data_IF_861049059928
#
_entry.id   IF_861049059928
#
_cell.length_a   1.000
_cell.length_b   1.000
_cell.length_c   1.000
_cell.angle_alpha   90.00
_cell.angle_beta   90.00
_cell.angle_gamma   90.00
#
_symmetry.space_group_name_H-M   'P 1'
#
loop_
_entity.id
_entity.type
_entity.pdbx_description
1 polymer ?
#
# COMPACT_ATOMS: atom_id res chain seq x y z
N UNK A 1 -3.24 -20.81 -11.71
CA UNK A 1 -2.72 -19.36 -10.78
C UNK A 1 -1.07 -19.37 -10.07
N UNK A 2 -1.07 -20.40 -9.33
CA UNK A 2 0.37 -20.11 -8.69
C UNK A 2 1.24 -19.67 -9.57
N UNK A 3 1.04 -20.35 -10.77
CA UNK A 3 2.33 -20.65 -11.74
C UNK A 3 2.17 -18.96 -12.34
N UNK A 4 1.40 -18.27 -12.21
CA UNK A 4 1.10 -16.96 -13.22
C UNK A 4 1.56 -15.96 -11.71
N UNK A 5 1.22 -15.94 -10.72
CA UNK A 5 1.39 -15.41 -9.79
C UNK A 5 3.06 -14.97 -9.43
N UNK A 6 3.53 -16.33 -9.00
CA UNK A 6 5.19 -16.46 -8.54
C UNK A 6 5.86 -15.80 -10.05
N UNK A 7 5.52 -16.24 -10.91
CA UNK A 7 6.13 -15.66 -12.77
C UNK A 7 6.10 -14.15 -12.09
N UNK A 8 4.99 -13.19 -12.39
CA UNK A 8 5.18 -12.38 -12.28
C UNK A 8 5.84 -11.80 -10.90
N UNK A 9 5.76 -12.44 -9.92
CA UNK A 9 6.84 -11.89 -8.69
C UNK A 9 8.60 -12.07 -9.10
N UNK A 10 8.45 -12.90 -10.09
CA UNK A 10 9.56 -13.30 -10.59
C UNK A 10 10.24 -12.70 -11.98
N UNK A 11 9.25 -11.71 -12.35
CA UNK A 11 9.89 -10.68 -13.58
C UNK A 11 9.73 -11.63 -14.72
N UNK A 12 8.85 -13.38 -14.52
CA UNK A 12 9.01 -13.63 -15.85
C UNK A 12 8.13 -13.60 -16.72
N UNK A 13 8.06 -12.44 -17.63
CA UNK A 13 6.68 -11.80 -18.09
C UNK A 13 5.95 -13.02 -18.96
N UNK A 14 6.56 -13.56 -19.77
CA UNK A 14 6.63 -14.13 -20.92
C UNK A 14 5.79 -15.81 -20.15
N UNK A 15 6.41 -16.02 -18.61
CA UNK A 15 5.53 -17.05 -18.68
C UNK A 15 4.32 -16.81 -17.61
N UNK A 16 4.52 -15.91 -17.29
CA UNK A 16 2.86 -15.35 -16.70
C UNK A 16 2.02 -14.99 -17.69
N UNK A 17 2.09 -14.52 -18.75
CA UNK A 17 1.35 -14.28 -19.85
C UNK A 17 0.58 -15.92 -20.32
N UNK A 18 1.42 -16.79 -20.68
CA UNK A 18 0.87 -17.83 -21.24
C UNK A 18 0.16 -18.56 -20.32
N UNK A 19 0.37 -18.66 -18.69
CA UNK A 19 -0.49 -18.69 -17.91
C UNK A 19 -1.34 -18.55 -17.77
N UNK A 20 -1.44 -16.86 -18.10
CA UNK A 20 -3.19 -16.39 -17.80
C UNK A 20 -3.88 -16.53 -19.13
N UNK A 21 -3.67 -16.67 -20.08
CA UNK A 21 -3.54 -16.85 -21.51
C UNK A 21 -4.78 -18.44 -21.72
N UNK A 22 -3.82 -19.22 -20.85
CA UNK A 22 -4.04 -20.66 -20.39
C UNK A 22 -5.38 -20.68 -19.93
N UNK A 23 -5.47 -19.72 -18.72
CA UNK A 23 -6.95 -19.78 -18.13
C UNK A 23 -8.03 -19.12 -18.47
N UNK A 24 -7.47 -18.05 -19.69
CA UNK A 24 -8.60 -17.33 -20.30
C UNK A 24 -9.09 -18.63 -21.70
N UNK A 25 -8.09 -19.27 -21.95
CA UNK A 25 -8.42 -20.41 -22.83
C UNK A 25 -9.78 -20.98 -22.31
N UNK A 26 -9.83 -21.54 -20.90
CA UNK A 26 -10.72 -22.28 -20.47
C UNK A 26 -12.05 -21.82 -19.92
N UNK A 27 -11.69 -20.02 -19.36
CA UNK A 27 -12.65 -19.34 -18.96
C UNK A 27 -12.46 -17.91 -19.54
N UNK A 28 -13.15 -17.55 -20.93
CA UNK A 28 -12.58 -16.27 -21.76
C UNK A 28 -13.55 -15.06 -20.94
N UNK A 29 -14.55 -15.84 -19.86
CA UNK A 29 -14.99 -14.57 -18.78
C UNK A 29 -13.97 -14.15 -17.40
N UNK A 30 -13.43 -14.63 -17.61
CA UNK A 30 -11.91 -14.70 -16.52
C UNK A 30 -11.99 -13.13 -15.79
N UNK A 31 -12.33 -11.94 -15.21
CA UNK A 31 -12.17 -10.70 -14.90
C UNK A 31 -10.80 -10.73 -14.64
N UNK A 32 -10.46 -11.48 -13.18
CA UNK A 32 -9.80 -11.64 -12.37
C UNK A 32 -8.41 -11.69 -13.49
N UNK A 33 -8.01 -13.07 -14.84
CA UNK A 33 -7.18 -13.15 -15.41
C UNK A 33 -6.81 -11.78 -16.19
N UNK A 34 -8.36 -11.08 -16.77
CA UNK A 34 -8.07 -10.12 -17.64
C UNK A 34 -7.46 -8.45 -16.86
N UNK A 35 -7.38 -8.55 -15.58
CA UNK A 35 -6.60 -7.98 -14.67
C UNK A 35 -5.30 -8.18 -14.71
N UNK A 36 -5.32 -9.06 -14.07
CA UNK A 36 -3.61 -9.45 -14.15
C UNK A 36 -2.64 -9.81 -15.35
N UNK A 37 -3.74 -9.73 -16.31
CA UNK A 37 -2.65 -9.59 -17.66
C UNK A 37 -2.55 -8.01 -17.81
N UNK A 38 -3.83 -7.33 -17.46
CA UNK A 38 -3.84 -5.51 -17.69
C UNK A 38 -2.24 -5.26 -17.03
N UNK A 39 -1.97 -6.08 -15.33
CA UNK A 39 -0.55 -5.70 -14.72
C UNK A 39 0.32 -6.03 -15.19
N UNK A 40 0.42 -7.45 -15.99
CA UNK A 40 1.68 -7.56 -16.59
C UNK A 40 1.81 -6.49 -17.57
N UNK A 41 1.42 -6.38 -18.78
CA UNK A 41 1.50 -5.26 -19.97
C UNK A 41 1.59 -4.26 -19.36
N UNK A 42 1.35 -3.92 -18.11
CA UNK A 42 1.71 -2.25 -17.18
C UNK A 42 2.86 -2.39 -17.31
N UNK A 43 3.81 -3.42 -16.61
CA UNK A 43 4.62 -3.57 -15.69
C UNK A 43 5.85 -3.42 -16.96
N UNK A 44 5.21 -4.12 -18.89
CA UNK A 44 6.14 -4.10 -19.61
C UNK A 44 5.92 -3.08 -20.82
N UNK A 45 5.15 -1.58 -19.65
CA UNK A 45 4.63 -0.70 -20.33
C UNK A 45 4.21 -0.80 -21.38
N UNK A 46 3.74 -1.99 -22.20
CA UNK A 46 2.68 -1.87 -23.39
C UNK A 46 1.22 -1.80 -22.77
N UNK A 47 1.32 0.23 -22.40
CA UNK A 47 -0.20 0.71 -22.07
C UNK A 47 -1.07 0.34 -22.37
N UNK A 48 -1.16 -0.01 -23.85
CA UNK A 48 -2.19 -0.12 -24.37
C UNK A 48 -2.94 -0.99 -24.66
N UNK A 49 -2.03 -2.28 -24.34
CA UNK A 49 -2.30 -3.38 -24.20
C UNK A 49 -3.45 -3.44 -22.53
N UNK A 50 -2.42 -2.93 -21.82
CA UNK A 50 -3.01 -2.71 -20.22
C UNK A 50 -3.98 -2.28 -20.44
N UNK A 51 -4.24 -1.29 -20.84
CA UNK A 51 -5.87 -0.66 -20.54
C UNK A 51 -7.08 -1.96 -21.61
N UNK A 52 -6.53 -2.11 -22.56
CA UNK A 52 -7.70 -3.12 -23.11
C UNK A 52 -7.81 -3.85 -22.18
N UNK A 53 -7.07 -4.83 -21.65
CA UNK A 53 -7.36 -6.07 -20.28
C UNK A 53 -8.35 -5.42 -18.86
N UNK A 54 -7.80 -4.50 -18.82
CA UNK A 54 -8.44 -3.52 -17.78
C UNK A 54 -10.08 -3.12 -18.15
N UNK A 55 -10.05 -2.63 -19.11
CA UNK A 55 -11.23 -2.59 -19.60
C UNK A 55 -12.39 -3.83 -19.46
N UNK A 56 -11.65 -4.46 -20.58
CA UNK A 56 -12.83 -6.11 -20.82
C UNK A 56 -12.86 -6.52 -19.24
N UNK A 57 -11.75 -6.51 -18.12
CA UNK A 57 -11.79 -6.81 -17.16
C UNK A 57 -12.83 -5.82 -15.73
N UNK A 58 -13.16 -4.49 -16.17
CA UNK A 58 -14.08 -4.35 -15.79
C UNK A 58 -15.86 -4.29 -16.43
N UNK A 59 -15.80 -4.44 -17.56
CA UNK A 59 -16.72 -4.76 -18.01
C UNK A 59 -17.93 -5.50 -17.58
N UNK A 60 -16.50 -6.99 -17.72
CA UNK A 60 -17.28 -8.10 -17.05
C UNK A 60 -17.47 -8.28 -15.60
N UNK A 61 -16.53 -7.82 -14.45
CA UNK A 61 -16.65 -7.47 -12.93
C UNK A 61 -16.08 -6.00 -12.69
N UNK A 62 -16.72 -5.36 -12.48
CA UNK A 62 -16.37 -4.03 -12.17
C UNK A 62 -15.92 -3.94 -10.70
N UNK A 63 -14.76 -3.33 -10.51
CA UNK A 63 -13.66 -3.05 -9.82
C UNK A 63 -12.80 -2.08 -9.29
N UNK A 64 -12.84 -1.58 -8.31
CA UNK A 64 -11.99 -0.21 -7.83
C UNK A 64 -10.79 -0.24 -8.22
N UNK A 65 -10.07 -1.70 -8.05
CA UNK A 65 -8.69 -2.00 -8.47
C UNK A 65 -8.19 -2.02 -9.96
N UNK A 66 -9.24 -2.28 -10.95
CA UNK A 66 -8.96 -1.95 -12.46
C UNK A 66 -9.24 -0.79 -13.05
N UNK A 67 -9.70 -0.25 -12.28
CA UNK A 67 -9.94 1.51 -11.88
C UNK A 67 -8.67 2.31 -11.51
N UNK A 68 -8.39 1.93 -10.51
CA UNK A 68 -7.49 2.51 -9.99
C UNK A 68 -5.41 2.26 -11.00
N UNK A 69 -5.33 1.19 -11.13
CA UNK A 69 -4.29 0.65 -11.75
C UNK A 69 -4.34 1.16 -13.79
N UNK A 70 -5.76 1.38 -14.06
CA UNK A 70 -6.24 2.58 -15.03
C UNK A 70 -5.50 4.15 -15.14
N UNK A 71 -6.04 4.26 -13.66
CA UNK A 71 -5.36 6.00 -13.56
C UNK A 71 -4.16 5.93 -13.00
N UNK A 72 -3.31 4.96 -12.95
CA UNK A 72 -1.75 4.62 -12.80
C UNK A 72 -1.44 5.02 -14.14
N UNK A 73 -1.59 4.10 -15.13
CA UNK A 73 -1.20 4.09 -16.60
C UNK A 73 -1.31 5.48 -17.02
N UNK A 74 -2.37 6.50 -16.77
CA UNK A 74 -2.42 7.69 -17.11
C UNK A 74 -1.81 8.46 -16.25
N UNK A 75 -1.68 8.17 -15.71
CA UNK A 75 -0.28 9.11 -14.63
C UNK A 75 0.77 8.65 -15.52
N UNK A 76 1.48 7.72 -15.93
CA UNK A 76 2.72 7.09 -16.17
C UNK A 76 2.89 8.26 -17.39
N UNK A 77 2.16 8.19 -17.91
CA UNK A 77 1.69 8.39 -19.52
C UNK A 77 1.22 10.30 -19.55
N UNK A 78 1.47 10.76 -18.45
CA UNK A 78 0.88 12.01 -17.87
C UNK A 78 -0.01 12.67 -18.73
N UNK A 79 -1.08 12.02 -18.87
CA UNK A 79 -2.56 12.20 -19.14
C UNK A 79 -3.38 12.33 -17.61
N UNK A 80 -3.09 13.15 -17.00
CA UNK A 80 -3.39 13.68 -15.50
C UNK A 80 -4.84 14.16 -15.56
N UNK A 81 -5.61 14.26 -16.38
CA UNK A 81 -7.08 14.57 -16.66
C UNK A 81 -8.05 12.99 -16.50
N UNK A 82 -7.49 12.19 -17.32
CA UNK A 82 -7.51 10.95 -17.20
C UNK A 82 -7.92 10.32 -16.10
N UNK A 83 -6.42 10.13 -15.95
CA UNK A 83 -6.20 9.97 -14.74
C UNK A 83 -6.82 10.17 -13.09
N UNK A 84 -7.08 11.50 -13.04
CA UNK A 84 -8.08 11.75 -12.10
C UNK A 84 -9.34 11.35 -11.73
N UNK A 85 -9.84 11.12 -13.20
CA UNK A 85 -11.05 10.75 -13.72
C UNK A 85 -10.80 8.93 -13.17
N UNK A 86 -10.45 8.36 -13.53
CA UNK A 86 -9.87 7.20 -13.07
C UNK A 86 -9.84 6.94 -11.82
N UNK A 87 -9.03 8.04 -10.92
CA UNK A 87 -9.07 7.48 -9.71
C UNK A 87 -10.34 7.85 -8.72
N UNK A 88 -10.89 9.28 -9.17
CA UNK A 88 -11.93 9.74 -8.89
C UNK A 88 -13.14 8.75 -8.72
N UNK A 89 -13.05 7.43 -9.68
CA UNK A 89 -14.85 6.37 -10.18
C UNK A 89 -13.98 4.96 -9.18
N UNK A 90 -12.57 5.21 -9.09
CA UNK A 90 -12.28 4.25 -7.64
C UNK A 90 -12.77 4.67 -6.50
N UNK A 91 -12.37 5.28 -6.17
CA UNK A 91 -12.82 6.35 -4.75
C UNK A 91 -14.46 6.24 -4.52
N UNK A 92 -14.80 6.20 -5.90
CA UNK A 92 -16.31 6.07 -5.63
C UNK A 92 -17.02 4.88 -5.45
N UNK A 93 -16.33 3.83 -6.07
CA UNK A 93 -16.52 2.36 -5.97
C UNK A 93 -16.02 1.68 -4.25
N UNK A 94 -14.82 2.13 -3.90
CA UNK A 94 -13.92 1.98 -2.67
C UNK A 94 -13.43 2.78 -2.21
N UNK A 95 -13.61 3.04 -0.95
CA UNK A 95 -13.40 4.87 -0.55
C UNK A 95 -12.34 4.35 1.16
N UNK A 96 -12.15 3.27 1.22
CA UNK A 96 -11.00 2.49 2.30
C UNK A 96 -9.65 2.11 2.28
N UNK A 97 -9.54 2.47 1.01
CA UNK A 97 -8.05 2.25 0.97
C UNK A 97 -6.91 3.45 0.69
N UNK A 98 -5.97 3.96 2.24
CA UNK A 98 -4.93 4.88 2.13
C UNK A 98 -4.33 5.06 0.58
N UNK A 99 -3.72 4.43 -0.38
CA UNK A 99 -2.79 4.61 -1.77
C UNK A 99 -3.87 5.29 -2.43
N UNK A 100 -5.23 4.27 -2.66
CA UNK A 100 -5.49 5.49 -3.23
C UNK A 100 -6.05 6.75 -3.07
N UNK A 101 -6.11 7.21 -2.35
CA UNK A 101 -6.34 8.70 -1.86
C UNK A 101 -4.62 9.15 -2.07
N UNK A 102 -3.58 8.64 -1.75
CA UNK A 102 -2.39 9.04 -2.58
C UNK A 102 -2.10 9.19 -3.70
N UNK A 103 -2.34 8.18 -4.55
CA UNK A 103 -2.68 8.21 -5.97
C UNK A 103 -3.22 9.63 -6.41
N UNK A 104 -4.42 9.73 -6.12
CA UNK A 104 -5.27 10.66 -6.43
C UNK A 104 -4.63 12.20 -5.94
N UNK A 105 -4.15 11.87 -5.00
CA UNK A 105 -3.32 13.34 -4.82
C UNK A 105 -2.09 14.01 -5.15
N UNK A 106 -0.86 12.63 -5.98
CA UNK A 106 -0.11 12.64 -6.66
C UNK A 106 -0.37 13.74 -8.06
N UNK A 107 -2.03 12.85 -8.72
CA UNK A 107 -2.42 13.71 -9.82
C UNK A 107 -3.20 15.15 -9.73
N UNK A 108 -3.83 15.22 -8.82
CA UNK A 108 -4.33 16.90 -8.17
C UNK A 108 -3.28 17.64 -8.47
N UNK A 109 -1.88 16.84 -7.49
CA UNK A 109 -0.64 17.84 -7.70
C UNK A 109 -0.14 17.87 -8.90
N UNK A 110 -0.08 17.22 -9.87
CA UNK A 110 0.52 17.56 -10.72
C UNK A 110 -0.88 18.75 -11.90
N UNK A 111 -1.98 18.23 -11.55
CA UNK A 111 -3.43 19.23 -12.33
C UNK A 111 -2.78 20.90 -11.25
N UNK A 112 -1.92 21.16 -10.25
CA UNK A 112 -1.80 21.84 -9.06
C UNK A 112 -3.48 22.26 -8.56
N UNK A 113 -3.78 21.22 -8.10
CA UNK A 113 -5.28 21.80 -7.25
C UNK A 113 -4.96 21.52 -6.08
N UNK A 114 -4.39 22.36 -5.15
CA UNK A 114 -3.46 22.08 -3.85
C UNK A 114 -4.68 22.02 -2.42
N UNK A 115 -6.25 22.04 -2.78
CA UNK A 115 -7.29 21.94 -2.27
C UNK A 115 -7.08 20.25 -2.24
N UNK A 116 -7.67 19.97 -3.12
CA UNK A 116 -8.13 18.25 -3.79
C UNK A 116 -6.69 17.41 -3.10
N UNK A 117 -5.89 17.99 -3.64
CA UNK A 117 -4.36 17.61 -2.56
C UNK A 117 -4.62 17.23 -1.11
N UNK A 118 -4.95 18.53 -0.81
CA UNK A 118 -5.11 18.08 1.08
C UNK A 118 -6.28 17.35 1.66
N UNK A 119 -7.39 17.26 0.63
CA UNK A 119 -8.12 16.83 1.08
C UNK A 119 -8.51 15.03 1.09
N UNK A 120 -7.37 14.71 0.24
CA UNK A 120 -7.17 13.58 -0.41
C UNK A 120 -6.17 13.31 0.69
N UNK A 121 -4.76 13.43 1.04
CA UNK A 121 -4.34 13.27 2.03
C UNK A 121 -4.61 13.01 3.45
N UNK A 122 -5.49 13.86 3.64
CA UNK A 122 -5.99 13.76 5.23
C UNK A 122 -7.13 12.86 5.09
N UNK A 123 -7.57 12.22 3.99
CA UNK A 123 -8.22 10.93 3.86
C UNK A 123 -7.51 9.63 4.55
N UNK A 124 -6.73 10.00 3.25
CA UNK A 124 -5.07 8.69 3.62
C UNK A 124 -4.56 8.22 5.07
N UNK A 125 -4.58 9.62 5.84
CA UNK A 125 -4.20 9.97 7.22
C UNK A 125 -5.48 9.02 8.49
N UNK A 126 -6.50 9.58 8.08
CA UNK A 126 -7.74 8.90 8.72
C UNK A 126 -7.77 7.50 8.64
N UNK A 127 -7.63 7.10 7.41
CA UNK A 127 -7.56 5.49 6.90
C UNK A 127 -6.06 4.75 7.60
N UNK A 128 -4.75 5.43 7.27
CA UNK A 128 -3.72 4.47 7.80
C UNK A 128 -3.14 6.10 8.63
N UNK A 129 -3.11 6.17 9.51
CA UNK A 129 -2.26 6.64 10.09
C UNK A 129 -0.83 6.81 10.50
N UNK A 130 0.17 6.22 9.65
CA UNK A 130 1.55 6.01 10.16
C UNK A 130 2.44 6.72 9.67
N UNK A 131 3.77 6.97 9.63
CA UNK A 131 4.14 8.04 10.15
C UNK A 131 4.71 8.22 8.37
N UNK A 132 4.87 7.40 7.47
CA UNK A 132 4.99 7.50 5.93
C UNK A 132 3.46 8.43 5.64
N UNK A 133 2.35 8.38 5.73
CA UNK A 133 0.99 9.16 5.27
C UNK A 133 1.27 10.19 5.98
N UNK A 134 1.59 10.61 7.00
CA UNK A 134 1.68 11.71 8.02
C UNK A 134 2.89 12.76 7.48
N UNK A 135 3.46 11.73 6.95
CA UNK A 135 4.85 13.13 6.51
C UNK A 135 4.15 13.46 4.73
N UNK A 136 4.27 12.86 3.84
CA UNK A 136 3.28 13.52 2.55
C UNK A 136 2.07 14.22 3.19
N UNK A 137 1.13 14.29 3.93
CA UNK A 137 0.33 15.23 4.29
C UNK A 137 1.36 16.35 4.72
N UNK A 138 2.11 16.56 5.62
CA UNK A 138 2.69 17.48 6.13
C UNK A 138 3.64 18.24 4.88
N UNK A 139 3.93 17.58 3.98
CA UNK A 139 4.86 17.82 2.77
C UNK A 139 3.49 18.94 1.84
N UNK A 140 2.83 18.21 1.79
CA UNK A 140 1.37 18.70 1.02
C UNK A 140 0.99 20.52 1.78
N UNK A 141 1.00 20.37 3.38
CA UNK A 141 0.49 22.00 3.86
C UNK A 141 2.10 22.79 3.87
N UNK A 142 2.90 22.08 3.68
CA UNK A 142 4.13 23.20 3.24
C UNK A 142 4.04 23.99 2.06
N UNK A 143 3.87 23.08 1.26
CA UNK A 143 3.66 23.80 -0.46
C UNK A 143 2.29 24.67 -0.63
N UNK A 144 1.24 23.99 0.34
CA UNK A 144 0.06 25.07 0.86
C UNK A 144 0.27 26.86 1.91
N UNK A 145 1.97 26.59 2.05
CA UNK A 145 2.34 27.68 3.09
C UNK A 145 1.36 27.57 4.70
N UNK A 146 1.20 25.75 4.90
CA UNK A 146 0.57 26.38 6.21
C UNK A 146 1.67 25.25 7.24
N UNK A 147 2.51 25.93 7.49
CA UNK A 147 3.96 25.53 7.73
C UNK A 147 3.66 24.68 9.38
N UNK A 148 2.78 25.46 10.12
CA UNK A 148 2.41 25.05 11.60
C UNK A 148 1.67 23.43 11.39
N UNK A 149 0.75 23.17 10.58
CA UNK A 149 0.20 22.27 10.66
C UNK A 149 1.20 20.94 10.19
N UNK A 150 1.75 21.41 9.40
CA UNK A 150 3.23 20.51 8.66
C UNK A 150 4.02 19.54 9.76
N UNK A 151 4.50 21.05 10.79
CA UNK A 151 5.44 20.62 11.96
C UNK A 151 4.90 19.83 12.71
N UNK A 152 3.68 19.87 13.10
CA UNK A 152 2.71 18.94 14.20
C UNK A 152 2.81 17.28 13.51
N UNK A 153 2.40 17.42 12.35
CA UNK A 153 2.26 15.98 12.02
C UNK A 153 3.42 15.10 11.97
N UNK A 154 4.93 16.61 11.65
CA UNK A 154 6.30 16.09 11.62
C UNK A 154 6.20 15.49 13.14
N UNK A 155 5.94 15.74 13.75
CA UNK A 155 6.02 15.71 15.24
C UNK A 155 5.53 14.45 15.56
N UNK A 156 4.48 14.21 15.36
CA UNK A 156 3.49 13.35 15.37
C UNK A 156 4.15 12.10 14.40
N UNK A 157 4.82 12.18 13.75
CA UNK A 157 5.00 11.17 12.68
C UNK A 157 6.55 10.81 13.48
N UNK A 158 7.21 11.09 14.17
CA UNK A 158 8.67 11.22 14.71
C UNK A 158 8.43 10.41 15.88
N UNK A 159 7.17 10.84 16.76
CA UNK A 159 7.00 10.63 18.26
C UNK A 159 6.15 8.78 17.80
N UNK A 160 5.61 8.56 17.06
CA UNK A 160 5.42 6.96 16.27
C UNK A 160 6.85 5.96 16.17
N UNK A 161 7.73 6.75 15.77
CA UNK A 161 8.97 6.16 15.16
C UNK A 161 10.36 6.03 16.59
N UNK A 162 10.21 6.96 17.70
CA UNK A 162 10.47 6.53 18.87
C UNK A 162 9.77 5.18 19.51
N UNK A 163 10.42 4.18 20.03
CA UNK A 163 10.13 3.13 20.73
C UNK A 163 10.19 3.82 22.69
N UNK A 164 8.89 4.03 22.73
CA UNK A 164 8.03 4.41 23.99
C UNK A 164 9.41 3.72 25.38
N UNK A 165 10.05 4.39 25.51
CA UNK A 165 11.56 3.99 26.61
C UNK A 165 10.87 3.49 27.80
N UNK A 166 9.41 3.41 28.04
CA UNK A 166 8.50 3.59 29.30
C UNK A 166 8.35 2.02 29.68
N UNK A 167 8.87 1.09 29.39
CA UNK A 167 8.64 -0.24 30.29
C UNK A 167 9.77 -1.31 30.60
N UNK A 168 10.43 -0.10 31.32
CA UNK A 168 11.83 -1.27 32.32
C UNK A 168 11.95 -0.81 33.48
N UNK A 169 11.64 -0.65 34.52
CA UNK A 169 11.72 -0.74 35.61
C UNK A 169 10.96 -1.54 36.31
N UNK A 170 11.22 -3.12 36.24
CA UNK A 170 10.88 -3.63 37.12
C UNK A 170 11.12 -4.95 36.64
N UNK A 171 12.24 -5.14 37.15
CA UNK A 171 12.88 -6.61 37.52
C UNK A 171 14.76 -6.45 38.07
N UNK A 172 14.48 -5.92 39.41
CA UNK A 172 15.87 -6.49 39.93
C UNK A 172 15.67 -7.76 40.55
N UNK A 173 17.19 -8.71 39.82
CA UNK A 173 17.05 -9.93 40.06
C UNK A 173 17.11 -10.35 41.48
N UNK A 174 15.96 -10.94 42.37
CA UNK A 174 15.92 -11.10 43.58
C UNK A 174 17.08 -11.96 43.70
N UNK A 175 17.98 -11.81 45.10
CA UNK A 175 18.98 -12.60 45.58
C UNK A 175 18.81 -14.31 45.68
N UNK A 176 19.19 -14.37 44.76
CA UNK A 176 19.36 -16.08 45.25
C UNK A 176 19.59 -16.76 47.00
N UNK A 177 18.35 -17.29 47.29
CA UNK A 177 18.87 -18.09 48.61
C UNK A 177 19.59 -18.88 48.34
N UNK A 178 20.71 -19.11 49.29
CA UNK A 178 21.74 -19.93 49.42
C UNK A 178 20.83 -21.10 50.20
N UNK A 179 20.73 -22.67 49.05
CA UNK A 179 20.76 -23.87 49.35
C UNK A 179 21.41 -24.27 50.45
N UNK A 180 21.15 -24.27 52.10
CA UNK A 180 22.59 -24.84 53.05
C UNK A 180 22.33 -26.51 52.75
N UNK A 181 23.65 -26.53 51.87
CA UNK A 181 23.42 -27.87 52.05
C UNK A 181 23.75 -28.94 52.56
N UNK A 182 23.02 -30.16 53.20
CA UNK A 182 23.12 -30.72 54.19
C UNK A 182 23.57 -31.91 54.28
N UNK A 183 24.97 -31.71 55.21
CA UNK A 183 25.43 -32.70 55.55
C UNK A 183 25.15 -34.07 55.59
N UNK A 184 25.82 -35.55 55.17
CA UNK A 184 25.85 -36.85 55.83
C UNK A 184 26.19 -36.84 56.95
N UNK A 185 25.03 -37.60 57.82
CA UNK A 185 25.37 -38.00 59.01
C UNK A 185 26.26 -39.53 58.70
N UNK A 186 27.35 -39.30 59.63
CA UNK A 186 28.11 -40.55 59.50
C UNK A 186 27.42 -41.51 60.11
N UNK A 187 27.31 -42.96 60.32
CA UNK A 187 27.08 -43.83 60.24
C UNK A 187 28.26 -44.31 61.43
N UNK A 188 28.23 -44.64 62.49
CA UNK A 188 29.16 -45.46 63.35
C UNK A 188 28.98 -46.67 63.62
N UNK A 189 29.57 -47.77 63.46
CA UNK A 189 29.54 -49.36 63.56
C UNK A 189 29.49 -49.24 65.08
#
# INVERSE_FOLDING_TARGET
WEIAQESIRENKYLRAEKALLTILRVDEKNATAYNRLGILYAKQRAYKDAIECFEIAQSLEPSASSLHNVGLIYYETENYEKASLAFEQALEMEDDLAARYIAYAKVQEKIGNTKKVINALEKAVELEPIPQTLKILAEAYDNAGQTELAEELRKKATKMLTPTTSSKKADAPRPRQQRKIHQPRKIVM
#
